data_IF_824428504024
#
_entry.id   IF_824428504024
#
_cell.length_a   1.000
_cell.length_b   1.000
_cell.length_c   1.000
_cell.angle_alpha   90.00
_cell.angle_beta   90.00
_cell.angle_gamma   90.00
#
_symmetry.space_group_name_H-M   'P 1'
#
loop_
_entity.id
_entity.type
_entity.pdbx_description
1 polymer ?
#
# COMPACT_ATOMS: atom_id res chain seq x y z
N UNK A 1 8.00 70.78 20.86
CA UNK A 1 8.42 69.66 21.09
C UNK A 1 7.90 68.05 21.07
N UNK A 2 6.81 68.27 22.02
CA UNK A 2 6.16 67.49 22.94
C UNK A 2 5.15 66.66 20.82
N UNK A 3 4.76 67.16 20.71
CA UNK A 3 4.03 66.84 19.57
C UNK A 3 4.51 65.65 18.45
N UNK A 4 5.64 65.86 18.14
CA UNK A 4 6.72 65.32 17.11
C UNK A 4 7.35 64.16 17.92
N UNK A 5 7.24 63.77 19.40
CA UNK A 5 7.83 62.41 19.87
C UNK A 5 6.42 61.94 19.95
N UNK A 6 5.38 62.31 20.05
CA UNK A 6 4.34 61.64 20.36
C UNK A 6 3.75 61.17 19.13
N UNK A 7 3.63 61.32 18.15
CA UNK A 7 4.13 60.85 16.54
C UNK A 7 4.84 59.86 16.66
N UNK A 8 6.08 59.60 16.58
CA UNK A 8 6.81 58.52 16.77
C UNK A 8 6.55 57.07 17.76
N UNK A 9 6.45 57.18 18.72
CA UNK A 9 5.69 56.51 19.70
C UNK A 9 4.51 55.39 19.38
N UNK A 10 3.48 56.52 18.86
CA UNK A 10 2.72 55.77 18.19
C UNK A 10 2.86 55.32 16.22
N UNK A 11 3.53 55.19 16.07
CA UNK A 11 4.37 54.28 14.35
C UNK A 11 5.18 53.74 15.41
N UNK A 12 5.58 53.46 16.20
CA UNK A 12 6.58 52.70 16.68
C UNK A 12 5.68 51.32 17.18
N UNK A 13 4.05 51.43 17.74
CA UNK A 13 3.72 50.87 18.45
C UNK A 13 3.14 50.04 17.17
N UNK A 14 2.78 50.36 15.85
CA UNK A 14 2.36 50.04 14.94
C UNK A 14 2.85 48.52 14.36
N UNK A 15 4.44 49.25 14.40
CA UNK A 15 4.88 48.21 13.63
C UNK A 15 5.38 46.74 14.66
N UNK A 16 4.50 46.41 15.37
CA UNK A 16 4.72 45.18 16.67
C UNK A 16 3.14 44.74 16.75
N UNK A 17 2.83 44.68 15.66
CA UNK A 17 1.44 43.53 15.23
C UNK A 17 1.98 42.78 14.64
N UNK A 18 2.18 41.29 15.55
CA UNK A 18 2.00 40.07 15.40
C UNK A 18 1.94 39.77 13.90
N UNK A 19 2.38 39.83 12.64
CA UNK A 19 1.62 39.16 11.44
C UNK A 19 0.94 38.09 11.67
N UNK A 20 -0.49 38.02 11.98
CA UNK A 20 -1.24 36.96 11.72
C UNK A 20 -0.86 36.56 11.15
N UNK A 21 -0.14 34.67 11.34
CA UNK A 21 -0.03 33.81 10.43
C UNK A 21 -1.53 33.25 10.05
N UNK A 22 -1.72 34.16 8.37
CA UNK A 22 -3.11 33.30 8.43
C UNK A 22 -2.94 31.85 8.24
N UNK A 23 -3.50 30.98 8.94
CA UNK A 23 -3.92 29.23 9.06
C UNK A 23 -4.37 29.21 7.44
N UNK A 24 -3.24 28.52 6.64
CA UNK A 24 -3.53 28.47 5.35
C UNK A 24 -4.66 27.76 5.35
N UNK A 25 -5.86 27.75 4.89
CA UNK A 25 -6.90 26.47 5.03
C UNK A 25 -6.67 25.85 3.90
N UNK A 26 -6.60 24.39 4.95
CA UNK A 26 -6.03 23.00 4.51
C UNK A 26 -7.25 22.56 3.44
N UNK A 27 -6.63 21.92 2.67
CA UNK A 27 -7.70 21.54 1.76
C UNK A 27 -7.66 20.17 1.71
N UNK A 28 -9.75 19.43 1.87
CA UNK A 28 -9.77 18.18 2.00
C UNK A 28 -9.37 17.09 1.20
N UNK A 29 -8.56 16.19 1.66
CA UNK A 29 -7.90 14.85 0.29
C UNK A 29 -8.31 13.65 0.94
N UNK A 30 -9.88 13.27 0.83
CA UNK A 30 -10.14 11.77 0.82
C UNK A 30 -8.98 10.55 -0.21
N UNK A 31 -8.16 10.42 0.73
CA UNK A 31 -7.25 8.68 1.02
C UNK A 31 -7.70 7.64 1.31
N UNK A 32 -7.63 7.02 0.36
CA UNK A 32 -8.17 5.05 0.83
C UNK A 32 -7.26 4.06 0.54
N UNK A 33 -7.07 3.27 1.75
CA UNK A 33 -6.35 1.95 1.70
C UNK A 33 -7.31 1.00 0.99
N UNK A 34 -6.23 0.26 0.61
CA UNK A 34 -6.61 -1.11 -0.03
C UNK A 34 -7.39 -2.15 1.03
N UNK A 35 -7.23 -2.13 2.66
CA UNK A 35 -7.53 -3.11 3.12
C UNK A 35 -7.77 -2.31 4.72
N UNK A 36 -8.69 -3.60 5.62
CA UNK A 36 -8.67 -2.52 6.45
C UNK A 36 -7.44 -2.62 7.89
N UNK A 37 -7.20 -2.27 7.99
CA UNK A 37 -5.41 -1.40 9.15
C UNK A 37 -5.03 -2.72 8.95
N UNK A 38 -3.58 -2.63 8.79
CA UNK A 38 -2.53 -3.05 9.10
C UNK A 38 -0.93 -2.49 9.45
N UNK A 39 0.33 -3.34 9.28
CA UNK A 39 1.11 -2.05 9.76
C UNK A 39 2.03 -1.64 8.42
N UNK A 40 1.73 -1.84 7.37
CA UNK A 40 2.13 -1.49 6.14
C UNK A 40 1.49 0.15 5.80
N UNK A 41 0.29 0.19 6.16
CA UNK A 41 -0.59 1.68 6.39
C UNK A 41 0.32 2.82 7.24
N UNK A 42 1.09 2.21 8.33
CA UNK A 42 1.86 3.03 9.56
C UNK A 42 2.77 4.11 9.03
N UNK A 43 3.06 4.37 7.85
CA UNK A 43 3.76 5.32 7.01
C UNK A 43 2.78 6.56 6.48
N UNK A 44 1.47 6.37 6.19
CA UNK A 44 0.50 7.53 6.11
C UNK A 44 0.09 8.06 7.77
N UNK A 45 -0.03 7.37 8.30
CA UNK A 45 -0.57 7.82 9.22
C UNK A 45 -0.04 8.71 10.26
N UNK A 46 2.33 8.45 10.12
CA UNK A 46 2.78 8.78 10.87
C UNK A 46 2.91 10.02 10.27
N UNK A 47 3.03 10.30 8.84
CA UNK A 47 2.73 11.33 7.69
C UNK A 47 1.39 12.24 8.38
N UNK A 48 0.15 11.71 8.82
CA UNK A 48 -0.81 12.51 9.33
C UNK A 48 -0.47 13.18 10.58
N UNK A 49 -0.12 12.19 11.83
CA UNK A 49 0.23 12.53 12.77
C UNK A 49 1.31 13.70 13.42
N UNK A 50 2.27 13.89 12.53
CA UNK A 50 3.68 14.12 12.14
C UNK A 50 3.41 15.77 11.59
N UNK A 51 2.24 16.10 11.19
CA UNK A 51 1.17 16.94 10.36
C UNK A 51 2.27 17.32 8.67
N UNK A 52 2.47 15.94 7.90
CA UNK A 52 3.12 16.13 7.39
C UNK A 52 2.85 16.95 5.75
N UNK A 53 1.29 16.38 5.99
CA UNK A 53 0.02 16.62 4.99
C UNK A 53 -0.17 18.30 4.93
N UNK A 54 0.05 18.85 6.52
CA UNK A 54 -0.86 19.93 6.95
C UNK A 54 0.53 20.91 6.52
N UNK A 55 1.66 20.30 6.75
CA UNK A 55 2.62 21.12 6.06
C UNK A 55 2.31 21.75 4.61
N UNK A 56 2.24 20.99 4.12
CA UNK A 56 1.89 21.12 2.29
C UNK A 56 0.29 21.49 2.00
N UNK A 57 -0.67 22.07 3.33
CA UNK A 57 -1.68 22.50 3.04
C UNK A 57 -2.98 21.48 2.68
N UNK A 58 -2.51 20.29 3.11
CA UNK A 58 -3.85 19.03 3.13
C UNK A 58 -4.01 18.66 4.33
N UNK A 59 -5.32 18.33 4.50
CA UNK A 59 -6.21 18.09 5.41
C UNK A 59 -6.84 16.34 4.85
N UNK A 60 -5.71 15.56 4.88
CA UNK A 60 -5.81 14.27 4.50
C UNK A 60 -6.78 13.72 5.38
N UNK A 61 -8.08 12.85 5.03
CA UNK A 61 -8.55 11.55 5.81
C UNK A 61 -8.85 10.03 5.13
N UNK A 62 -7.70 9.52 5.78
CA UNK A 62 -7.75 8.25 5.52
C UNK A 62 -8.64 7.14 5.77
N UNK A 63 -9.19 6.48 4.78
CA UNK A 63 -10.18 5.69 5.03
C UNK A 63 -9.88 4.28 4.70
N UNK A 64 -10.24 3.49 5.33
CA UNK A 64 -10.07 1.73 5.38
C UNK A 64 -10.51 1.02 3.79
N UNK A 65 -9.66 0.25 3.23
CA UNK A 65 -10.67 -0.35 1.99
C UNK A 65 -11.05 -1.81 2.58
N UNK A 66 -11.62 -2.27 1.77
CA UNK A 66 -12.27 -3.63 1.41
C UNK A 66 -11.81 -4.53 0.88
N UNK A 67 -10.46 -4.21 0.01
CA UNK A 67 -9.62 -5.23 -0.72
C UNK A 67 -9.59 -4.22 -2.18
N UNK A 68 -8.54 -4.39 -3.05
CA UNK A 68 -7.47 -4.05 -3.97
C UNK A 68 -8.55 -3.58 -5.25
N UNK A 69 -9.36 -4.86 -5.39
CA UNK A 69 -10.54 -4.86 -6.68
C UNK A 69 -11.57 -3.91 -6.15
N UNK A 70 -11.95 -3.73 -5.49
CA UNK A 70 -13.16 -3.08 -4.66
C UNK A 70 -13.24 -1.64 -4.79
N UNK A 71 -11.57 -0.89 -3.96
CA UNK A 71 -10.31 0.01 -4.34
C UNK A 71 -10.65 0.34 -5.50
N UNK A 72 -10.00 0.20 -6.18
CA UNK A 72 -10.03 0.16 -8.02
C UNK A 72 -10.87 0.69 -8.77
N UNK A 73 -12.44 -0.16 -8.11
CA UNK A 73 -13.30 0.52 -8.59
C UNK A 73 -14.46 1.71 -8.36
N UNK A 74 -13.92 1.79 -6.66
CA UNK A 74 -13.97 3.41 -6.48
C UNK A 74 -13.44 4.52 -6.71
N UNK A 75 -11.94 4.30 -6.98
CA UNK A 75 -11.47 5.06 -8.17
C UNK A 75 -11.52 5.13 -9.48
N UNK A 76 -12.32 4.69 -10.50
CA UNK A 76 -12.56 4.12 -11.55
C UNK A 76 -13.67 5.16 -11.55
N UNK A 77 -14.89 4.93 -11.07
CA UNK A 77 -15.73 5.58 -11.14
C UNK A 77 -15.86 7.05 -10.10
N UNK A 78 -14.35 7.27 -9.26
CA UNK A 78 -14.90 8.63 -8.93
C UNK A 78 -15.16 9.43 -7.61
N UNK A 79 -15.51 7.55 -6.49
CA UNK A 79 -16.14 7.51 -5.40
C UNK A 79 -14.87 8.23 -4.44
N UNK A 80 -13.62 7.62 -4.72
CA UNK A 80 -12.08 7.82 -3.64
C UNK A 80 -11.06 7.85 -5.09
N UNK A 81 -11.24 9.28 -5.82
CA UNK A 81 -10.42 9.87 -6.50
C UNK A 81 -8.63 9.26 -6.50
N UNK A 82 -8.19 9.03 -5.58
CA UNK A 82 -6.93 8.97 -4.85
C UNK A 82 -7.17 7.58 -3.56
N UNK A 83 -6.49 6.05 -4.28
CA UNK A 83 -6.20 5.21 -3.26
C UNK A 83 -4.64 4.58 -3.17
N UNK A 84 -5.05 3.53 -2.28
CA UNK A 84 -3.99 2.48 -2.70
C UNK A 84 -4.44 1.48 -2.34
N UNK A 85 -4.06 0.41 -3.48
CA UNK A 85 -3.99 -0.91 -4.41
C UNK A 85 -2.78 -1.50 -4.51
N UNK A 86 -3.30 -3.00 -4.28
CA UNK A 86 -2.37 -3.57 -5.17
C UNK A 86 -1.83 -3.69 -6.69
N UNK A 87 -0.83 -3.39 -7.45
CA UNK A 87 -0.42 -2.56 -8.68
C UNK A 87 -1.15 -3.65 -9.56
N UNK A 88 -0.97 -4.96 -9.39
CA UNK A 88 -0.91 -6.57 -10.45
C UNK A 88 -2.65 -6.13 -10.76
N UNK A 89 -3.46 -6.02 -9.45
CA UNK A 89 -4.76 -5.93 -9.51
C UNK A 89 -5.39 -4.36 -9.97
N UNK A 90 -5.01 -3.68 -9.91
CA UNK A 90 -4.66 -2.35 -10.98
C UNK A 90 -4.65 -2.37 -12.21
N UNK A 91 -3.28 -3.01 -12.44
CA UNK A 91 -3.39 -3.69 -14.14
C UNK A 91 -4.07 -4.50 -14.99
N UNK A 92 -4.86 -5.31 -14.01
CA UNK A 92 -6.44 -5.64 -14.73
C UNK A 92 -7.07 -4.85 -14.77
N UNK A 93 -7.11 -3.54 -14.01
CA UNK A 93 -8.32 -3.05 -14.03
C UNK A 93 -8.75 -2.33 -15.41
N UNK A 94 -7.11 -1.83 -15.51
CA UNK A 94 -7.06 -0.94 -16.61
C UNK A 94 -7.15 -1.64 -18.03
N UNK A 95 -6.76 -2.99 -17.92
CA UNK A 95 -6.83 -4.17 -19.14
C UNK A 95 -8.40 -4.20 -19.25
N UNK A 96 -9.37 -3.78 -18.26
CA UNK A 96 -10.70 -4.04 -18.47
C UNK A 96 -11.83 -2.49 -18.49
N UNK A 97 -10.60 -1.29 -19.25
CA UNK A 97 -11.27 -0.08 -19.56
C UNK A 97 -11.01 0.84 -18.37
N UNK A 98 -10.57 -0.05 -17.15
CA UNK A 98 -10.71 1.42 -15.79
C UNK A 98 -10.18 2.50 -16.33
N UNK A 99 -10.26 4.10 -15.75
CA UNK A 99 -9.63 5.01 -16.15
C UNK A 99 -8.70 5.27 -15.08
N UNK A 100 -7.82 4.53 -14.43
CA UNK A 100 -7.08 4.25 -13.19
C UNK A 100 -5.14 4.21 -13.55
N UNK A 101 -4.50 5.35 -12.76
CA UNK A 101 -3.19 5.24 -13.67
C UNK A 101 -2.47 5.11 -11.88
N UNK A 102 -1.21 4.16 -11.74
CA UNK A 102 -0.34 4.70 -10.69
C UNK A 102 0.64 5.60 -10.80
N UNK A 103 0.70 6.19 -9.36
CA UNK A 103 1.21 8.02 -9.58
C UNK A 103 2.74 7.51 -8.40
N UNK A 104 2.65 6.41 -7.83
CA UNK A 104 3.66 5.94 -6.52
C UNK A 104 3.52 4.52 -6.26
N UNK A 105 4.85 3.47 -6.46
CA UNK A 105 4.62 2.11 -6.08
C UNK A 105 5.94 2.36 -5.12
N UNK A 106 5.26 1.85 -3.69
CA UNK A 106 5.27 1.79 -2.33
C UNK A 106 6.12 0.22 -1.87
N UNK A 107 5.60 -0.58 -2.38
CA UNK A 107 6.29 -1.82 -2.71
C UNK A 107 6.10 -2.58 -3.94
N UNK A 108 7.53 -2.83 -4.61
CA UNK A 108 8.32 -3.01 -4.99
C UNK A 108 8.15 -4.57 -5.83
N UNK A 109 7.96 -5.63 -4.68
CA UNK A 109 7.88 -6.44 -4.61
C UNK A 109 6.72 -7.34 -4.45
N UNK A 110 5.92 -8.03 -4.70
CA UNK A 110 4.66 -9.17 -3.95
C UNK A 110 5.02 -9.41 -2.75
N UNK A 111 4.57 -9.03 -1.46
CA UNK A 111 4.65 -9.56 -0.15
C UNK A 111 3.58 -11.45 -0.59
N UNK A 112 2.78 -11.93 -1.33
CA UNK A 112 1.62 -13.26 -1.16
C UNK A 112 2.47 -14.10 -0.97
N UNK A 113 2.20 -14.88 0.20
CA UNK A 113 2.72 -15.68 0.61
C UNK A 113 0.95 -17.19 0.80
N UNK A 114 1.20 -18.27 1.03
CA UNK A 114 0.96 -18.98 1.86
C UNK A 114 1.25 -19.34 3.12
N UNK A 115 -0.07 -18.94 4.02
CA UNK A 115 0.11 -18.96 5.18
C UNK A 115 -0.75 -19.54 6.10
N UNK A 116 -0.14 -20.79 7.14
CA UNK A 116 -0.69 -21.86 7.35
C UNK A 116 -0.13 -22.62 8.47
N UNK A 117 -0.62 -23.26 8.83
CA UNK A 117 -0.39 -23.62 10.66
C UNK A 117 0.47 -24.56 10.63
N UNK A 118 1.48 -24.30 11.49
CA UNK A 118 3.28 -25.24 11.41
C UNK A 118 2.96 -26.68 11.64
N UNK A 119 1.60 -26.67 12.41
CA UNK A 119 1.34 -28.65 12.61
C UNK A 119 0.19 -29.29 11.66
N UNK A 120 0.05 -28.57 10.89
CA UNK A 120 -0.72 -29.47 9.62
C UNK A 120 -0.17 -29.19 8.57
N UNK A 121 -0.66 -29.87 7.33
CA UNK A 121 -0.52 -30.25 5.99
C UNK A 121 -0.80 -28.98 5.86
N UNK A 122 0.45 -28.28 4.81
CA UNK A 122 0.79 -27.08 3.75
C UNK A 122 1.59 -26.74 2.91
N UNK A 123 1.32 -26.09 1.68
CA UNK A 123 1.76 -25.95 0.76
C UNK A 123 3.18 -25.22 0.88
N UNK A 124 4.30 -25.96 1.27
CA UNK A 124 5.95 -25.24 1.09
C UNK A 124 6.65 -25.67 0.55
N UNK A 125 5.76 -26.65 -0.64
CA UNK A 125 6.36 -27.35 -1.95
C UNK A 125 5.92 -26.83 -3.03
N UNK A 126 6.25 -27.18 -4.34
CA UNK A 126 5.08 -27.45 -5.29
C UNK A 126 4.44 -28.72 -5.22
N UNK A 127 5.18 -29.61 -5.14
CA UNK A 127 4.15 -30.96 -4.77
C UNK A 127 3.00 -31.26 -3.72
N UNK A 128 3.46 -30.07 -2.94
CA UNK A 128 2.30 -29.99 -1.29
C UNK A 128 1.14 -29.12 -1.80
N UNK A 129 0.98 -28.28 -3.21
CA UNK A 129 0.05 -27.48 -3.68
C UNK A 129 -0.82 -27.91 -3.72
N UNK A 130 -0.75 -29.33 -4.76
CA UNK A 130 -2.09 -29.74 -6.00
C UNK A 130 -3.02 -30.36 -4.50
N UNK A 131 -4.23 -30.00 -5.07
CA UNK A 131 -5.18 -30.86 -3.73
C UNK A 131 -5.53 -30.14 -2.39
N UNK A 132 -4.37 -29.22 -2.19
CA UNK A 132 -4.07 -28.36 -0.91
C UNK A 132 -5.71 -27.47 -0.44
N UNK A 133 -6.24 -27.14 0.24
CA UNK A 133 -7.66 -25.94 0.50
C UNK A 133 -7.06 -24.99 0.94
N UNK A 134 -7.27 -23.88 -0.14
CA UNK A 134 -6.50 -22.42 0.04
C UNK A 134 -7.85 -21.42 0.58
N UNK A 135 -7.60 -20.73 1.73
CA UNK A 135 -8.47 -19.59 1.44
C UNK A 135 -8.23 -18.59 1.27
N UNK A 136 -8.81 -17.76 0.51
CA UNK A 136 -9.24 -16.47 0.24
C UNK A 136 -10.26 -15.74 0.86
N UNK A 137 -10.23 -14.63 0.55
CA UNK A 137 -11.13 -13.21 0.63
C UNK A 137 -11.95 -12.93 -0.52
N UNK A 138 -13.17 -12.45 -0.96
CA UNK A 138 -13.78 -11.88 -1.93
C UNK A 138 -13.24 -11.15 -2.61
N UNK A 139 -12.77 -10.37 -3.64
CA UNK A 139 -11.88 -9.14 -3.86
C UNK A 139 -10.72 -8.73 -3.18
N UNK A 140 -9.93 -9.40 -2.97
CA UNK A 140 -9.12 -9.13 -2.07
C UNK A 140 -8.03 -9.06 -3.54
N UNK A 141 -7.00 -9.13 -3.32
CA UNK A 141 -5.35 -9.19 -4.63
C UNK A 141 -5.31 -10.67 -4.68
N UNK A 142 -5.17 -11.40 -4.33
CA UNK A 142 -4.50 -12.85 -4.05
C UNK A 142 -5.19 -13.73 -5.24
N UNK A 143 -6.24 -13.85 -5.79
CA UNK A 143 -6.35 -14.71 -6.61
C UNK A 143 -5.44 -14.31 -8.20
N UNK A 144 -4.99 -13.12 -8.46
CA UNK A 144 -4.72 -12.70 -9.89
C UNK A 144 -3.52 -13.26 -9.83
N UNK A 145 -2.44 -12.92 -8.51
CA UNK A 145 -1.48 -13.32 -7.81
C UNK A 145 -1.08 -14.86 -8.08
N UNK A 146 -1.99 -15.50 -7.97
CA UNK A 146 -1.81 -16.83 -7.43
C UNK A 146 -2.60 -17.54 -8.48
N UNK A 147 -2.99 -16.88 -9.47
CA UNK A 147 -3.78 -17.65 -10.47
C UNK A 147 -2.01 -17.75 -11.54
N UNK A 148 -1.20 -16.47 -11.70
CA UNK A 148 -0.06 -16.44 -12.20
C UNK A 148 0.96 -17.31 -12.04
N UNK A 149 0.96 -17.97 -10.17
CA UNK A 149 1.75 -18.39 -9.91
C UNK A 149 1.98 -19.53 -10.25
N UNK A 150 0.49 -19.98 -10.45
CA UNK A 150 0.42 -21.58 -10.97
C UNK A 150 0.46 -21.81 -11.88
N UNK A 151 0.28 -20.81 -12.98
CA UNK A 151 0.15 -21.03 -14.52
C UNK A 151 1.84 -20.99 -14.44
N UNK A 152 2.91 -20.40 -13.85
CA UNK A 152 4.18 -20.27 -14.14
C UNK A 152 4.79 -21.81 -13.78
N UNK A 153 3.82 -22.71 -12.63
CA UNK A 153 4.56 -23.60 -12.36
C UNK A 153 3.65 -24.71 -13.43
N UNK A 154 3.02 -24.65 -14.04
CA UNK A 154 2.22 -25.44 -15.04
C UNK A 154 0.98 -26.04 -14.42
N UNK A 155 0.70 -25.33 -13.52
CA UNK A 155 -0.59 -25.69 -12.76
C UNK A 155 -1.83 -24.79 -12.93
N UNK A 156 -3.20 -25.45 -12.49
CA UNK A 156 -4.08 -24.59 -12.92
C UNK A 156 -4.88 -23.82 -11.07
N UNK A 157 -5.54 -22.97 -11.00
CA UNK A 157 -6.39 -23.05 -9.72
C UNK A 157 -6.81 -24.11 -9.90
N UNK A 158 -7.54 -24.50 -10.48
CA UNK A 158 -8.39 -26.05 -10.41
C UNK A 158 -7.51 -27.34 -9.62
N UNK A 159 -6.35 -27.31 -9.84
CA UNK A 159 -5.26 -27.95 -9.22
C UNK A 159 -5.57 -27.91 -6.98
N UNK A 160 -6.08 -26.71 -6.73
CA UNK A 160 -6.31 -26.94 -5.86
C UNK A 160 -7.82 -26.55 -5.10
N UNK A 161 -8.44 -26.32 -4.27
CA UNK A 161 -9.80 -26.34 -3.68
C UNK A 161 -10.03 -24.73 -2.71
N UNK A 162 -10.43 -23.91 -3.55
CA UNK A 162 -10.33 -22.97 -2.96
C UNK A 162 -11.71 -22.74 -2.27
N UNK A 163 -11.51 -21.85 -1.34
CA UNK A 163 -12.80 -21.45 -0.10
C UNK A 163 -12.65 -20.00 -0.18
N UNK A 164 -13.35 -19.49 -0.68
CA UNK A 164 -13.94 -18.41 -0.52
C UNK A 164 -14.81 -17.63 0.66
N UNK A 165 -14.63 -17.36 1.64
CA UNK A 165 -14.86 -16.40 2.50
C UNK A 165 -15.36 -15.21 2.57
N UNK A 166 -16.25 -14.65 3.47
CA UNK A 166 -16.52 -13.16 2.89
C UNK A 166 -16.12 -12.32 3.72
N UNK A 167 -14.97 -12.50 4.75
CA UNK A 167 -14.26 -11.57 5.61
C UNK A 167 -12.61 -12.06 5.66
N UNK A 168 -11.61 -11.28 6.11
CA UNK A 168 -10.08 -11.22 6.57
C UNK A 168 -10.34 -12.76 8.02
N UNK A 169 -11.47 -11.64 8.98
CA UNK A 169 -11.27 -12.79 9.69
C UNK A 169 -12.15 -14.67 9.89
N UNK A 170 -12.58 -14.36 8.64
CA UNK A 170 -13.14 -15.96 8.37
C UNK A 170 -12.03 -16.60 7.86
N UNK A 171 -11.37 -16.10 6.87
CA UNK A 171 -10.15 -16.49 6.43
C UNK A 171 -9.33 -17.30 7.31
N UNK A 172 -8.75 -16.15 8.46
CA UNK A 172 -7.60 -16.44 9.33
C UNK A 172 -8.62 -17.91 10.08
N UNK A 173 -9.69 -18.02 10.34
CA UNK A 173 -10.58 -18.63 11.12
C UNK A 173 -10.48 -20.25 10.54
N UNK A 174 -10.69 -20.15 9.02
CA UNK A 174 -10.34 -21.57 8.10
C UNK A 174 -9.19 -22.22 8.43
N UNK A 175 -7.89 -21.49 8.34
CA UNK A 175 -6.94 -21.98 8.44
C UNK A 175 -6.75 -22.08 10.49
N UNK A 176 -7.10 -21.81 11.12
CA UNK A 176 -6.91 -21.98 12.52
C UNK A 176 -7.67 -23.21 13.06
N UNK A 177 -8.71 -23.26 12.53
CA UNK A 177 -9.80 -24.37 12.51
C UNK A 177 -9.39 -25.74 11.43
N UNK A 178 -8.70 -25.56 10.71
CA UNK A 178 -7.78 -27.10 9.99
C UNK A 178 -9.34 -27.14 8.90
N UNK A 179 -10.08 -25.88 8.47
CA UNK A 179 -10.78 -26.05 7.84
C UNK A 179 -10.13 -25.72 6.17
N UNK A 180 -9.59 -25.18 6.70
CA UNK A 180 -8.64 -24.95 4.90
C UNK A 180 -7.02 -25.20 5.52
N UNK A 181 -6.26 -25.58 4.92
CA UNK A 181 -4.63 -25.97 4.70
C UNK A 181 -3.73 -24.87 4.56
N UNK A 182 -3.81 -23.81 4.12
CA UNK A 182 -3.62 -22.51 4.24
C UNK A 182 -4.28 -21.31 3.71
N UNK A 183 -4.04 -20.14 4.21
CA UNK A 183 -4.49 -19.16 3.41
C UNK A 183 -3.35 -18.50 2.37
N UNK A 184 -4.00 -17.74 1.57
CA UNK A 184 -3.35 -16.91 0.42
C UNK A 184 -3.48 -15.27 1.48
N UNK A 185 -2.20 -14.67 1.56
CA UNK A 185 -2.18 -13.12 2.32
C UNK A 185 -0.76 -12.56 2.16
N UNK A 186 -0.32 -11.80 3.02
CA UNK A 186 0.85 -11.02 3.00
C UNK A 186 1.69 -11.62 4.15
N UNK A 187 2.95 -12.23 3.63
CA UNK A 187 4.05 -12.86 4.73
C UNK A 187 4.14 -11.33 6.50
N UNK A 188 3.77 -10.88 5.80
CA UNK A 188 4.04 -9.55 6.83
C UNK A 188 2.95 -9.64 7.43
N UNK A 189 1.85 -9.25 7.45
CA UNK A 189 0.55 -9.08 7.84
C UNK A 189 0.04 -10.56 8.73
N UNK A 190 -0.62 -11.15 7.94
CA UNK A 190 -1.53 -12.47 8.84
C UNK A 190 -0.64 -13.69 9.30
N UNK A 191 0.47 -14.23 8.96
CA UNK A 191 1.49 -14.93 9.72
C UNK A 191 1.80 -14.59 11.22
N UNK A 192 2.33 -13.47 11.06
CA UNK A 192 2.43 -13.16 12.81
C UNK A 192 1.57 -12.98 13.35
N UNK A 193 0.62 -11.87 13.05
CA UNK A 193 -0.44 -11.82 13.98
C UNK A 193 -1.30 -13.19 14.31
N UNK A 194 -1.82 -13.54 13.24
CA UNK A 194 -2.17 -15.05 13.70
C UNK A 194 -1.58 -15.86 14.83
N UNK A 195 -0.43 -15.92 15.11
CA UNK A 195 0.19 -16.68 15.73
C UNK A 195 0.24 -15.87 16.68
N UNK A 196 0.49 -14.45 17.05
CA UNK A 196 0.55 -13.61 18.44
C UNK A 196 -0.65 -13.66 19.16
N UNK A 197 -1.92 -13.46 18.28
CA UNK A 197 -2.93 -13.31 18.63
C UNK A 197 -4.01 -14.55 18.96
N UNK A 198 -3.48 -15.78 18.44
CA UNK A 198 -3.87 -17.38 18.49
C UNK A 198 -3.10 -17.80 19.64
N UNK A 199 -1.86 -17.62 20.01
CA UNK A 199 -0.80 -18.70 20.23
C UNK A 199 -0.55 -19.67 19.27
N UNK A 200 -1.04 -19.92 18.43
CA UNK A 200 -1.00 -21.06 17.46
C UNK A 200 0.25 -21.14 16.39
N UNK A 201 1.28 -22.03 16.92
CA UNK A 201 2.32 -21.77 15.83
C UNK A 201 2.33 -21.21 14.18
N UNK A 202 2.24 -20.61 13.50
CA UNK A 202 1.80 -20.58 12.44
C UNK A 202 3.25 -20.20 10.97
N UNK A 203 3.49 -20.96 10.19
CA UNK A 203 4.41 -20.55 9.13
C UNK A 203 4.10 -20.09 7.68
N UNK A 204 4.79 -19.23 6.64
CA UNK A 204 4.52 -18.87 5.69
C UNK A 204 5.68 -19.31 4.73
N UNK A 205 5.42 -19.54 3.37
CA UNK A 205 6.17 -19.68 2.11
C UNK A 205 5.52 -18.74 0.95
N UNK A 206 6.79 -17.52 0.77
CA UNK A 206 6.63 -16.91 -0.29
C UNK A 206 6.12 -17.20 -1.60
N UNK A 207 5.08 -17.07 -2.50
CA UNK A 207 5.20 -17.45 -3.81
C UNK A 207 6.79 -17.20 -4.59
N UNK A 208 7.27 -16.08 -4.20
CA UNK A 208 8.61 -15.26 -4.90
C UNK A 208 9.90 -16.53 -4.53
N UNK A 209 9.68 -16.81 -3.19
CA UNK A 209 10.18 -18.14 -2.87
C UNK A 209 10.85 -19.33 -3.84
N UNK A 210 9.28 -19.75 -3.81
CA UNK A 210 8.68 -21.18 -4.54
C UNK A 210 9.07 -21.20 -5.87
N UNK A 211 8.85 -19.82 -7.00
CA UNK A 211 8.58 -19.65 -8.17
C UNK A 211 9.44 -18.58 -8.87
N UNK A 212 10.09 -17.80 -7.95
CA UNK A 212 10.58 -16.55 -8.61
C UNK A 212 9.54 -15.84 -9.09
N UNK A 213 8.10 -15.60 -9.01
CA UNK A 213 6.95 -15.11 -8.82
C UNK A 213 7.03 -14.09 -8.10
N UNK A 214 7.55 -12.41 -8.77
CA UNK A 214 6.82 -11.47 -8.08
C UNK A 214 5.78 -10.21 -8.91
N UNK A 215 4.87 -9.90 -8.29
CA UNK A 215 4.86 -8.54 -9.10
C UNK A 215 4.82 -7.28 -8.46
N UNK A 216 4.83 -6.05 -9.11
CA UNK A 216 4.86 -4.75 -8.77
C UNK A 216 3.30 -5.07 -7.47
N UNK A 217 3.47 -4.33 -6.39
CA UNK A 217 2.18 -4.34 -5.34
C UNK A 217 1.61 -3.33 -5.09
N UNK A 218 1.43 -3.27 -3.89
CA UNK A 218 1.10 -1.59 -3.39
C UNK A 218 1.40 -0.28 -3.74
N UNK A 219 0.68 0.13 -4.54
CA UNK A 219 0.96 1.81 -5.44
C UNK A 219 -0.11 2.70 -4.68
N UNK A 220 -0.13 3.85 -5.03
CA UNK A 220 -0.66 5.18 -4.86
C UNK A 220 -1.57 5.06 -6.73
N UNK A 221 -2.73 4.80 -6.16
CA UNK A 221 -3.47 5.15 -8.00
C UNK A 221 -4.27 6.05 -7.72
N UNK A 222 -4.45 6.91 -9.39
CA UNK A 222 -5.78 8.17 -9.23
C UNK A 222 -6.29 7.79 -10.38
N UNK A 223 -7.44 8.06 -10.51
CA UNK A 223 -8.79 8.56 -11.59
C UNK A 223 -7.79 9.16 -12.32
N UNK A 224 -7.61 8.81 -13.78
CA UNK A 224 -7.00 9.64 -14.61
C UNK A 224 -7.97 10.89 -15.52
N UNK A 225 -9.04 10.77 -15.54
CA UNK A 225 -9.94 11.93 -15.71
C UNK A 225 -9.54 12.96 -14.63
N UNK A 226 -9.55 12.82 -13.00
CA UNK A 226 -9.27 13.39 -12.03
C UNK A 226 -7.75 14.20 -11.93
N UNK A 227 -6.77 13.27 -12.63
CA UNK A 227 -5.41 13.67 -12.81
C UNK A 227 -5.30 14.55 -13.94
N UNK A 228 -6.08 14.91 -14.95
CA UNK A 228 -6.30 15.76 -16.19
C UNK A 228 -6.24 16.90 -15.72
N UNK A 229 -6.47 17.46 -14.21
CA UNK A 229 -6.73 18.87 -14.03
C UNK A 229 -5.32 19.13 -13.27
N UNK A 230 -5.05 20.33 -13.15
CA UNK A 230 -3.84 21.40 -13.06
C UNK A 230 -3.73 21.51 -11.56
N UNK A 231 -5.16 21.32 -10.69
CA UNK A 231 -5.44 21.86 -9.66
C UNK A 231 -5.09 20.44 -9.03
N UNK A 232 -5.63 19.62 -9.38
CA UNK A 232 -5.94 17.98 -8.70
C UNK A 232 -4.43 17.55 -8.55
N UNK A 233 -3.39 17.40 -10.02
CA UNK A 233 -1.97 17.56 -10.04
C UNK A 233 -1.48 18.14 -9.22
N UNK A 234 -1.51 19.22 -8.46
CA UNK A 234 -0.96 20.30 -7.50
C UNK A 234 -1.07 19.46 -6.45
N UNK A 235 -2.49 19.05 -5.89
CA UNK A 235 -2.67 18.40 -4.74
C UNK A 235 -2.15 17.19 -4.24
N UNK A 236 -1.97 16.05 -5.66
CA UNK A 236 -1.26 15.14 -5.97
C UNK A 236 0.33 15.24 -5.28
N UNK A 237 1.10 16.22 -6.01
CA UNK A 237 2.23 16.29 -5.73
C UNK A 237 2.46 17.09 -4.08
N UNK A 238 1.55 17.35 -3.76
CA UNK A 238 1.82 17.67 -2.40
C UNK A 238 1.57 16.37 -0.95
N UNK A 239 0.27 15.52 -1.89
CA UNK A 239 0.48 14.30 -1.50
C UNK A 239 1.44 13.73 -1.14
N UNK A 240 2.05 13.34 -2.32
CA UNK A 240 3.10 12.35 -2.44
C UNK A 240 3.76 12.75 -1.65
N UNK A 241 4.82 14.17 -1.56
CA UNK A 241 5.45 14.54 -0.79
C UNK A 241 5.32 14.54 0.90
N UNK A 242 4.11 14.54 0.94
CA UNK A 242 4.07 14.63 2.70
C UNK A 242 4.12 12.56 2.62
N UNK A 243 3.45 12.43 2.11
CA UNK A 243 3.65 10.76 2.10
C UNK A 243 5.08 10.27 2.05
N UNK A 244 5.85 10.54 1.20
CA UNK A 244 7.50 10.08 1.14
C UNK A 244 8.14 10.32 2.19
N UNK A 245 7.98 11.67 2.73
CA UNK A 245 8.57 12.00 4.26
C UNK A 245 7.91 11.38 4.97
N UNK A 246 6.28 10.71 5.26
CA UNK A 246 6.40 9.73 6.02
C UNK A 246 6.78 8.16 6.23
N UNK A 247 6.81 7.87 4.82
CA UNK A 247 7.59 6.12 4.65
C UNK A 247 9.04 6.64 4.83
N UNK A 248 9.74 7.83 4.74
CA UNK A 248 11.17 7.56 5.19
C UNK A 248 11.51 7.97 6.45
N UNK A 249 10.62 8.52 6.97
CA UNK A 249 10.68 8.59 8.61
C UNK A 249 10.52 6.99 9.23
N UNK A 250 9.33 6.20 8.83
CA UNK A 250 9.29 5.35 9.16
C UNK A 250 10.65 3.93 9.12
N UNK A 251 11.46 4.37 7.70
CA UNK A 251 12.18 3.68 7.53
C UNK A 251 13.55 3.62 9.34
N UNK A 252 13.32 4.76 9.20
CA UNK A 252 14.25 5.39 10.40
C UNK A 252 13.76 5.40 11.82
N UNK A 253 12.47 5.35 12.04
CA UNK A 253 12.01 5.39 13.28
C UNK A 253 10.79 4.35 13.48
N UNK A 254 10.89 3.45 13.19
CA UNK A 254 9.84 2.20 13.29
C UNK A 254 9.20 2.03 14.15
N UNK A 255 9.86 1.88 15.51
CA UNK A 255 9.05 1.74 16.60
C UNK A 255 8.19 3.38 16.91
N UNK A 256 8.44 4.55 16.39
CA UNK A 256 7.71 5.16 17.00
C UNK A 256 6.34 5.08 15.91
N UNK A 257 7.10 4.61 14.72
CA UNK A 257 5.84 4.78 13.62
C UNK A 257 4.97 3.48 14.25
N UNK A 258 5.68 2.73 14.92
CA UNK A 258 4.12 1.23 15.58
C UNK A 258 3.48 2.08 16.68
N UNK A 259 4.17 3.03 17.36
CA UNK A 259 2.94 3.68 18.75
C UNK A 259 2.64 4.43 17.83
N UNK A 260 3.04 5.15 16.86
CA UNK A 260 1.78 6.07 16.24
C UNK A 260 0.31 5.31 15.52
N UNK A 261 0.77 4.55 15.05
CA UNK A 261 -0.10 3.76 14.28
C UNK A 261 -0.89 2.96 15.15
N UNK A 262 -0.65 2.50 16.34
CA UNK A 262 -1.71 2.08 17.27
C UNK A 262 -2.43 3.29 17.95
N UNK A 263 -2.44 4.30 17.47
CA UNK A 263 -4.08 5.74 17.98
C UNK A 263 -4.69 5.14 17.05
N UNK A 264 -4.35 4.65 15.83
CA UNK A 264 -5.86 4.53 15.07
C UNK A 264 -5.81 3.16 14.59
N UNK A 265 -5.14 2.35 15.53
CA UNK A 265 -5.32 1.20 15.04
C UNK A 265 -5.49 0.44 16.65
N UNK A 266 -6.64 0.69 17.49
CA UNK A 266 -6.37 -0.02 18.91
C UNK A 266 -6.31 -1.59 19.19
N UNK A 267 -7.24 -2.00 18.04
CA UNK A 267 -7.15 -3.24 17.87
C UNK A 267 -5.67 -4.20 17.98
N UNK A 268 -4.52 -3.56 17.45
CA UNK A 268 -3.35 -3.92 17.71
C UNK A 268 -2.74 -3.72 18.87
N UNK A 269 -1.53 -4.86 18.69
CA UNK A 269 -0.79 -4.33 19.75
C UNK A 269 0.79 -4.18 19.26
N UNK A 270 1.50 -3.64 20.46
CA UNK A 270 3.04 -2.85 19.29
C UNK A 270 3.99 -3.86 18.79
N UNK A 271 4.01 -5.49 19.40
CA UNK A 271 4.53 -6.13 18.82
C UNK A 271 3.86 -6.56 16.77
N UNK A 272 2.65 -6.86 17.46
CA UNK A 272 2.12 -6.60 16.02
C UNK A 272 2.87 -5.72 14.85
N UNK A 273 2.49 -4.60 15.23
CA UNK A 273 2.82 -3.27 14.27
C UNK A 273 3.73 -3.10 14.23
N UNK A 274 4.84 -3.20 14.83
CA UNK A 274 6.24 -3.55 15.11
C UNK A 274 6.64 -4.48 13.80
N UNK A 275 6.51 -6.24 14.01
CA UNK A 275 6.60 -6.99 12.60
C UNK A 275 5.99 -6.83 11.61
N UNK A 276 5.22 -6.80 11.38
CA UNK A 276 3.88 -5.82 10.33
C UNK A 276 4.76 -4.84 9.41
N UNK A 277 5.54 -3.36 10.07
CA UNK A 277 6.16 -2.46 9.27
C UNK A 277 7.70 -2.81 9.74
N UNK A 278 8.12 -3.72 10.05
CA UNK A 278 9.48 -4.37 9.72
C UNK A 278 9.29 -5.36 8.37
N UNK A 279 8.64 -6.32 8.15
CA UNK A 279 7.81 -7.16 6.96
C UNK A 279 7.86 -6.05 6.14
N UNK A 280 7.16 -5.05 5.99
CA UNK A 280 6.77 -4.11 4.90
C UNK A 280 8.25 -3.23 4.33
N UNK A 281 9.25 -2.88 5.41
CA UNK A 281 10.20 -2.43 5.03
C UNK A 281 11.11 -2.89 4.28
N UNK A 282 11.33 -4.00 4.25
CA UNK A 282 12.30 -5.36 2.67
C UNK A 282 12.13 -5.09 1.89
N UNK A 283 10.20 -5.35 1.25
CA UNK A 283 9.95 -5.24 0.29
C UNK A 283 9.89 -3.84 -0.30
N UNK A 284 10.62 -2.69 -0.05
CA UNK A 284 9.89 -1.28 -0.50
C UNK A 284 10.44 -1.05 -1.69
N UNK A 285 11.90 -1.39 -1.69
CA UNK A 285 12.89 -1.59 -2.79
C UNK A 285 13.81 -2.59 -3.42
N UNK A 286 13.62 -2.11 -4.63
CA UNK A 286 14.80 -3.49 -5.34
C UNK A 286 15.42 -2.91 -6.01
N UNK A 287 16.51 -3.95 -6.12
CA UNK A 287 17.88 -3.14 -6.99
C UNK A 287 17.87 -2.38 -7.99
N UNK A 288 16.64 -2.42 -8.84
CA UNK A 288 16.18 -1.26 -10.01
C UNK A 288 16.25 0.31 -9.41
N UNK A 289 15.51 0.28 -7.73
CA UNK A 289 14.81 1.76 -7.11
C UNK A 289 15.71 2.03 -6.04
N UNK A 290 16.77 1.25 -5.31
CA UNK A 290 17.41 1.65 -4.61
C UNK A 290 17.74 2.96 -4.11
N UNK A 291 18.02 3.68 -5.92
CA UNK A 291 18.90 5.18 -5.88
C UNK A 291 17.99 6.09 -5.79
N UNK A 292 16.38 5.85 -6.15
CA UNK A 292 15.66 6.32 -6.82
C UNK A 292 14.62 7.28 -5.53
N UNK A 293 13.90 8.41 -5.89
CA UNK A 293 12.65 8.51 -4.91
C UNK A 293 11.82 7.41 -4.01
N UNK A 294 11.79 7.15 -3.24
CA UNK A 294 10.64 6.49 -2.77
C UNK A 294 8.99 6.39 -3.41
N UNK A 295 8.91 5.28 -4.16
CA UNK A 295 7.65 5.14 -4.91
C UNK A 295 7.68 5.74 -6.33
N UNK A 296 8.91 5.75 -6.46
CA UNK A 296 9.60 5.57 -7.88
C UNK A 296 9.13 4.28 -8.50
N UNK A 297 9.19 3.74 -9.22
CA UNK A 297 9.24 2.47 -10.17
C UNK A 297 9.84 2.38 -11.51
N UNK A 298 10.41 1.34 -11.60
CA UNK A 298 11.33 1.38 -13.10
C UNK A 298 10.21 0.74 -14.23
N UNK A 299 9.92 0.93 -15.65
CA UNK A 299 9.53 0.32 -16.57
C UNK A 299 9.60 -1.10 -16.72
N UNK A 300 10.78 -2.02 -16.28
CA UNK A 300 10.93 -3.26 -16.72
C UNK A 300 10.34 -4.15 -15.53
N UNK A 301 9.69 -3.87 -14.17
CA UNK A 301 9.17 -4.53 -13.20
C UNK A 301 7.55 -3.95 -14.14
N UNK A 302 7.32 -3.07 -14.29
CA UNK A 302 6.04 -3.20 -15.02
C UNK A 302 5.67 -4.29 -16.17
N UNK A 303 6.55 -3.67 -16.97
CA UNK A 303 6.47 -5.14 -18.19
C UNK A 303 6.50 -6.33 -17.78
N UNK A 304 7.58 -6.90 -16.72
CA UNK A 304 7.20 -8.09 -16.09
C UNK A 304 6.53 -8.66 -15.40
N UNK A 305 5.42 -7.78 -14.45
CA UNK A 305 4.54 -8.00 -13.92
C UNK A 305 3.04 -8.23 -15.37
N UNK A 306 3.27 -7.02 -16.55
CA UNK A 306 2.32 -7.51 -17.90
C UNK A 306 2.00 -8.84 -18.12
N UNK A 307 3.59 -8.77 -18.45
CA UNK A 307 4.19 -10.20 -19.36
C UNK A 307 3.76 -11.37 -18.44
N UNK A 308 3.79 -11.60 -16.96
CA UNK A 308 3.51 -12.42 -16.61
C UNK A 308 1.95 -12.67 -16.17
N UNK A 309 1.22 -12.05 -15.94
CA UNK A 309 0.03 -11.59 -15.83
C UNK A 309 -1.16 -11.23 -16.87
N UNK A 310 -0.38 -11.52 -17.90
CA UNK A 310 -1.00 -11.79 -19.84
C UNK A 310 -0.49 -13.44 -19.65
N UNK A 311 0.73 -13.78 -19.35
CA UNK A 311 0.56 -15.48 -19.96
C UNK A 311 -0.47 -15.92 -19.18
N UNK A 312 -0.34 -16.00 -17.64
CA UNK A 312 -1.31 -16.68 -17.02
C UNK A 312 -2.72 -16.11 -16.37
N UNK A 313 -2.68 -15.15 -16.39
CA UNK A 313 -3.86 -14.28 -15.56
C UNK A 313 -4.70 -13.71 -16.39
N UNK A 314 -4.95 -14.10 -17.45
CA UNK A 314 -6.08 -13.61 -18.54
C UNK A 314 -5.84 -11.58 -18.75
N UNK A 315 -4.39 -11.34 -18.13
CA UNK A 315 -4.78 -9.80 -18.58
C UNK A 315 -4.67 -9.42 -19.93
N UNK A 316 -5.23 -8.15 -20.21
CA UNK A 316 -5.18 -7.97 -21.40
C UNK A 316 -4.12 -6.94 -21.35
N UNK A 317 -3.17 -6.82 -22.36
CA UNK A 317 -1.88 -5.99 -22.45
C UNK A 317 -2.48 -4.65 -22.82
N UNK A 318 -1.72 -3.95 -22.55
CA UNK A 318 -1.73 -2.58 -23.11
C UNK A 318 -0.71 -2.16 -23.95
N UNK A 319 -0.44 -1.50 -25.01
CA UNK A 319 0.46 -1.43 -26.27
C UNK A 319 1.65 -0.29 -25.29
N UNK A 320 1.09 -0.06 -24.43
CA UNK A 320 1.98 1.54 -23.56
C UNK A 320 1.77 1.13 -22.38
N UNK A 321 3.47 1.03 -21.23
CA UNK A 321 3.05 0.82 -20.05
C UNK A 321 2.92 2.03 -19.03
N UNK A 322 3.04 3.09 -20.07
CA UNK A 322 2.12 4.45 -19.68
C UNK A 322 0.87 4.57 -19.03
N UNK A 323 0.19 3.83 -20.12
CA UNK A 323 -1.48 3.24 -19.37
C UNK A 323 -1.53 3.08 -18.30
N UNK A 324 -0.13 1.97 -17.74
CA UNK A 324 -0.50 2.13 -16.15
C UNK A 324 0.06 2.59 -15.39
N UNK A 325 1.44 3.83 -15.83
CA UNK A 325 2.11 4.04 -14.08
C UNK A 325 2.26 5.66 -14.95
N UNK A 326 2.67 6.51 -13.69
CA UNK A 326 3.76 7.65 -14.23
C UNK A 326 4.07 7.91 -13.23
N UNK A 327 5.93 8.48 -13.40
CA UNK A 327 6.91 8.70 -12.25
C UNK A 327 6.48 10.44 -11.91
N UNK A 328 6.40 11.08 -12.97
CA UNK A 328 6.66 12.99 -12.99
C UNK A 328 5.44 13.55 -11.72
N UNK A 329 4.99 12.91 -10.91
CA UNK A 329 4.54 13.67 -9.41
C UNK A 329 5.77 13.11 -8.69
N UNK A 330 6.43 12.59 -8.56
CA UNK A 330 7.48 12.09 -7.31
C UNK A 330 8.73 13.45 -7.49
N UNK A 331 8.90 13.87 -6.38
CA UNK A 331 9.77 15.56 -6.33
C UNK A 331 10.88 15.03 -5.14
N UNK A 332 10.63 14.14 -4.37
CA UNK A 332 11.36 13.86 -2.71
C UNK A 332 13.07 13.42 -3.76
N UNK A 333 14.46 13.89 -2.73
CA UNK A 333 15.29 13.32 -3.32
C UNK A 333 15.03 11.50 -2.85
N UNK A 334 16.42 10.81 -3.49
CA UNK A 334 16.33 9.50 -3.43
C UNK A 334 16.60 8.81 -2.16
N UNK A 335 16.01 8.09 -1.34
CA UNK A 335 16.25 7.95 -0.34
C UNK A 335 17.24 6.84 -0.25
N UNK A 336 18.68 6.98 0.51
CA UNK A 336 19.18 6.33 1.17
C UNK A 336 19.58 5.27 2.32
N UNK A 337 18.79 4.17 2.34
CA UNK A 337 18.67 3.46 3.92
C UNK A 337 19.95 3.77 4.30
N UNK A 338 20.56 3.99 5.38
CA UNK A 338 21.77 3.86 6.34
C UNK A 338 22.60 4.44 5.91
N UNK A 339 22.88 5.66 6.01
CA UNK A 339 24.12 6.45 6.09
C UNK A 339 24.09 7.01 7.62
#
# INVERSE_FOLDING_TARGET
MLFRTLVALLAALAAMLPAATASAQTVKFPFRLNWTLYGEHAPFFLALDKGFYRDEGLDVDILEGSGSTTVAQLVSNKTSPVAYVDAATMMRGVGAGMPIKAVAVTLQESPMAFIYRADAARPRTVAEIKGSRIAITAGDASLAIFTAFMGKLGMSVDDVKMITVANPQAKEQAVLSKQADALLGYFMDQGPRMQLQSGVKMGWTRLYDMARVSTLSSAVIVNADWLSDAKNQDLLRRFLRASQRGWQYTFEHREEAAENFLKHAPSFNREIALLEINGTMTIVHTDRTRDRPLGWTASEDWKDTQDLLAKFANLTPQASLASYYTNDFLSAPPYTPGR
#
